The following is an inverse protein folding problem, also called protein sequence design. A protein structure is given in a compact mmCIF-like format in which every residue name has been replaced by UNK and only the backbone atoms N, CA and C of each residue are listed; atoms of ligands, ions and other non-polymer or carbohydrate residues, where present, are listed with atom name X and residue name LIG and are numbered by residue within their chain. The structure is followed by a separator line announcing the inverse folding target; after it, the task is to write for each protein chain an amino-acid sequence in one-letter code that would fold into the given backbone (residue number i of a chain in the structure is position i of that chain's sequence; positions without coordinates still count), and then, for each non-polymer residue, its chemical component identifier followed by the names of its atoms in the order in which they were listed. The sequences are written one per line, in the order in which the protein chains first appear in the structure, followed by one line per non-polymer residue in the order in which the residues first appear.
data_IF_117047153984
#
_entry.id   IF_117047153984
#
_cell.length_a   1.000
_cell.length_b   1.000
_cell.length_c   1.000
_cell.angle_alpha   90.00
_cell.angle_beta   90.00
_cell.angle_gamma   90.00
#
_symmetry.space_group_name_H-M   'P 1'
#
loop_
_entity.id
_entity.type
_entity.pdbx_description
1 polymer ?
#
# COMPACT_ATOMS: atom_id res chain seq x y z
N UNK A 1 22.05 2.19 -0.53
CA UNK A 1 20.53 2.84 -1.56
C UNK A 1 20.47 1.92 -2.53
N UNK A 2 19.81 1.51 -3.46
CA UNK A 2 19.48 1.06 -4.48
C UNK A 2 19.35 2.92 -5.38
N UNK A 3 19.84 3.21 -6.31
CA UNK A 3 19.61 4.36 -6.92
C UNK A 3 18.13 4.61 -7.36
N UNK A 4 17.22 5.57 -6.72
CA UNK A 4 15.73 5.47 -7.09
C UNK A 4 15.52 6.26 -8.40
N UNK A 5 14.97 5.09 -9.68
CA UNK A 5 15.04 5.75 -10.83
C UNK A 5 13.81 6.99 -10.75
N UNK A 6 14.35 7.97 -10.92
CA UNK A 6 13.67 9.28 -11.05
C UNK A 6 12.73 9.11 -12.51
N UNK A 7 11.89 8.71 -12.41
CA UNK A 7 10.76 8.77 -13.75
C UNK A 7 10.14 10.33 -13.85
N UNK A 8 9.60 10.74 -15.11
CA UNK A 8 9.25 11.78 -15.06
C UNK A 8 7.65 11.70 -14.09
N UNK A 9 7.28 13.17 -13.95
CA UNK A 9 5.88 13.41 -13.08
C UNK A 9 4.76 12.72 -13.92
N UNK A 10 5.22 12.55 -15.71
CA UNK A 10 4.32 11.83 -16.40
C UNK A 10 4.55 10.34 -16.57
N UNK A 11 5.28 9.97 -16.05
CA UNK A 11 5.52 9.08 -16.07
C UNK A 11 4.98 7.98 -14.41
N UNK A 12 5.10 8.83 -13.35
CA UNK A 12 4.71 8.82 -12.80
C UNK A 12 3.11 8.44 -12.33
N UNK A 13 2.42 9.51 -12.92
CA UNK A 13 0.98 10.05 -12.87
C UNK A 13 0.70 8.19 -13.88
N UNK A 14 0.98 8.07 -15.24
CA UNK A 14 0.63 6.85 -15.48
C UNK A 14 0.71 5.43 -14.50
N UNK A 15 1.65 5.83 -13.78
CA UNK A 15 1.99 3.97 -12.79
C UNK A 15 1.03 4.11 -12.18
N UNK A 16 0.74 5.85 -11.64
CA UNK A 16 -0.26 5.28 -10.69
C UNK A 16 -1.32 5.15 -11.10
N UNK A 17 -1.77 5.81 -12.16
CA UNK A 17 -2.92 4.81 -12.85
C UNK A 17 -3.27 3.34 -13.41
N UNK A 18 -2.10 3.12 -13.57
CA UNK A 18 -1.97 1.71 -13.93
C UNK A 18 -2.29 0.69 -13.12
N UNK A 19 -1.84 1.35 -11.88
CA UNK A 19 -2.08 0.24 -10.60
C UNK A 19 -3.29 0.19 -9.97
N UNK A 20 -3.89 1.63 -9.93
CA UNK A 20 -5.20 2.06 -9.48
C UNK A 20 -6.55 1.19 -10.04
N UNK A 21 -6.27 1.17 -11.84
CA UNK A 21 -7.21 0.18 -12.22
C UNK A 21 -6.83 -0.96 -12.10
N UNK A 22 -5.81 -1.64 -12.72
CA UNK A 22 -5.33 -3.02 -13.14
C UNK A 22 -5.57 -4.01 -11.40
N UNK A 23 -5.26 -3.15 -10.62
CA UNK A 23 -5.24 -3.99 -9.34
C UNK A 23 -6.10 -3.63 -8.13
N UNK A 24 -6.81 -2.46 -8.44
CA UNK A 24 -7.64 -2.22 -7.68
C UNK A 24 -8.88 -1.87 -7.80
N UNK A 25 -9.12 -1.94 -9.19
CA UNK A 25 -10.19 -1.62 -10.23
C UNK A 25 -11.09 -0.47 -10.07
N UNK A 26 -10.25 0.43 -9.74
CA UNK A 26 -10.33 2.22 -9.23
C UNK A 26 -10.14 2.98 -10.51
N UNK A 27 -11.24 3.60 -11.20
CA UNK A 27 -11.41 4.67 -12.31
C UNK A 27 -10.21 6.02 -11.89
N UNK A 28 -10.68 6.53 -10.51
CA UNK A 28 -10.28 7.88 -9.95
C UNK A 28 -9.38 7.75 -8.44
N UNK A 29 -8.73 8.64 -8.27
CA UNK A 29 -8.40 8.69 -7.00
C UNK A 29 -9.25 9.61 -6.37
N UNK A 30 -9.95 9.42 -4.74
CA UNK A 30 -10.52 10.50 -4.18
C UNK A 30 -9.27 11.98 -3.56
N UNK A 31 -10.17 12.81 -3.58
CA UNK A 31 -9.79 14.38 -2.93
C UNK A 31 -8.48 13.95 -1.90
N UNK A 32 -7.23 14.47 -2.05
CA UNK A 32 -6.17 14.45 -1.33
C UNK A 32 -5.02 12.79 -1.02
N UNK A 33 -5.98 11.96 -1.98
CA UNK A 33 -5.00 10.69 -1.88
C UNK A 33 -3.43 11.04 -2.84
N UNK A 34 -4.13 11.79 -4.11
CA UNK A 34 -2.66 11.89 -4.64
C UNK A 34 -1.62 12.33 -4.49
N UNK A 35 -1.76 13.98 -3.61
CA UNK A 35 -0.87 14.41 -2.96
C UNK A 35 -0.03 13.34 -1.64
N UNK A 36 -0.64 12.52 -1.25
CA UNK A 36 -0.11 11.66 -0.04
C UNK A 36 0.19 10.51 -0.75
N UNK A 37 -0.04 9.76 -1.76
CA UNK A 37 0.69 9.07 -2.86
C UNK A 37 2.03 9.77 -2.81
N UNK A 38 1.73 10.77 -4.06
CA UNK A 38 3.49 11.53 -4.38
C UNK A 38 4.54 11.53 -3.79
N UNK A 39 4.09 11.90 -2.39
CA UNK A 39 4.89 12.25 -1.69
C UNK A 39 5.45 10.98 -0.92
N UNK A 40 4.45 10.08 -1.02
CA UNK A 40 5.77 8.50 0.12
C UNK A 40 6.16 8.19 -1.17
N UNK A 41 5.73 8.54 -2.65
CA UNK A 41 6.65 7.84 -3.65
C UNK A 41 7.84 8.62 -4.05
N UNK A 42 8.06 10.04 -3.27
CA UNK A 42 9.03 10.98 -3.79
C UNK A 42 9.79 10.27 -2.35
N UNK A 43 9.72 9.49 -1.47
CA UNK A 43 10.25 8.83 -0.30
C UNK A 43 10.17 9.92 1.04
N UNK A 44 9.48 11.06 0.76
CA UNK A 44 9.20 11.69 1.74
C UNK A 44 8.52 11.11 2.83
N UNK A 45 8.69 11.54 4.34
CA UNK A 45 8.32 11.48 5.64
C UNK A 45 6.65 12.04 5.57
N UNK A 46 5.84 11.49 5.70
CA UNK A 46 4.04 11.97 5.34
C UNK A 46 3.40 11.86 6.02
N UNK A 47 2.98 12.81 7.23
CA UNK A 47 2.08 12.39 8.28
C UNK A 47 0.30 13.20 7.51
N UNK A 48 -0.74 11.66 6.93
CA UNK A 48 -1.75 11.90 6.40
C UNK A 48 -3.33 12.10 7.32
N UNK A 49 -3.55 13.32 7.33
CA UNK A 49 -4.74 12.84 8.28
C UNK A 49 -6.17 13.22 7.21
N UNK A 50 -6.74 11.89 7.37
CA UNK A 50 -8.04 11.98 6.51
C UNK A 50 -9.01 11.19 7.29
N UNK A 51 -10.29 11.79 7.03
CA UNK A 51 -11.29 11.34 7.44
C UNK A 51 -11.48 9.77 7.35
N UNK A 52 -12.71 8.54 8.31
CA UNK A 52 -12.88 7.55 8.09
C UNK A 52 -13.77 7.18 6.62
N UNK A 53 -13.39 6.49 5.85
CA UNK A 53 -14.02 6.43 4.61
C UNK A 53 -13.21 6.72 3.62
N UNK A 54 -12.05 8.01 4.06
CA UNK A 54 -11.80 8.62 2.89
C UNK A 54 -10.97 7.73 1.75
N UNK A 55 -10.47 6.58 2.17
CA UNK A 55 -9.67 5.41 1.80
C UNK A 55 -8.07 5.69 1.68
N UNK A 56 -7.82 5.77 3.02
CA UNK A 56 -6.49 5.89 3.83
C UNK A 56 -5.53 5.11 3.33
N UNK A 57 -6.00 3.51 3.45
CA UNK A 57 -5.40 2.21 3.00
C UNK A 57 -4.45 2.82 1.43
N UNK A 58 -5.59 3.15 0.42
CA UNK A 58 -4.68 2.83 -0.69
C UNK A 58 -3.10 4.04 -0.70
N UNK A 59 -3.40 4.97 -0.16
CA UNK A 59 -2.45 5.44 -0.04
C UNK A 59 -1.05 5.25 0.57
N UNK A 60 -0.98 4.12 1.38
CA UNK A 60 0.37 3.15 1.55
C UNK A 60 0.19 1.94 0.48
N UNK A 61 -0.61 1.38 0.30
CA UNK A 61 -0.79 0.35 -0.50
C UNK A 61 -0.78 0.55 -2.14
N UNK A 62 -0.94 0.96 -2.53
CA UNK A 62 -0.58 1.62 -4.00
C UNK A 62 0.66 2.25 -4.13
N UNK A 63 1.35 2.94 -3.14
CA UNK A 63 3.15 3.15 -3.22
C UNK A 63 3.93 1.58 -2.85
N UNK A 64 3.23 0.85 -2.32
CA UNK A 64 3.94 -0.39 -1.92
C UNK A 64 3.98 -1.14 -3.18
N UNK A 65 3.15 -1.06 -3.91
CA UNK A 65 3.59 -1.72 -5.44
C UNK A 65 4.37 -1.12 -6.27
N UNK A 66 4.67 0.40 -6.38
CA UNK A 66 5.68 0.73 -7.10
C UNK A 66 7.07 1.12 -6.74
N UNK A 67 7.25 0.70 -5.12
CA UNK A 67 8.47 0.85 -5.18
C UNK A 67 8.97 -0.26 -5.08
N UNK A 68 10.21 -0.22 -4.75
CA UNK A 68 11.14 -1.06 -4.90
C UNK A 68 10.77 -1.92 -3.25
N UNK A 69 11.34 -3.10 -2.58
CA UNK A 69 11.38 -3.59 -1.43
C UNK A 69 9.97 -3.79 -0.64
N UNK A 70 10.12 -4.34 0.03
CA UNK A 70 8.64 -4.65 0.91
C UNK A 70 8.36 -3.63 2.06
N UNK A 71 7.03 -3.42 1.71
CA UNK A 71 5.86 -2.08 2.93
C UNK A 71 5.85 -3.08 4.23
N UNK A 72 6.01 -2.35 5.13
CA UNK A 72 5.55 -2.92 6.44
C UNK A 72 4.72 -2.35 6.87
N UNK A 73 3.28 -2.25 7.31
CA UNK A 73 2.21 -1.75 8.20
C UNK A 73 1.71 -2.50 9.15
N UNK A 74 2.38 -0.76 10.07
CA UNK A 74 1.76 -1.44 11.86
C UNK A 74 0.38 -1.57 11.78
N UNK A 75 -0.29 -1.94 12.62
CA UNK A 75 -1.83 -1.83 12.68
C UNK A 75 -2.17 -1.99 14.50
N UNK A 76 -2.27 -1.27 15.09
CA UNK A 76 -2.71 -1.91 16.73
C UNK A 76 -3.61 -3.12 16.80
N UNK A 77 -4.56 -3.56 15.83
CA UNK A 77 -5.68 -4.57 16.46
C UNK A 77 -5.42 -5.66 15.43
N UNK A 78 -5.25 -6.94 15.74
CA UNK A 78 -5.28 -8.21 14.95
C UNK A 78 -6.59 -8.33 13.82
N UNK A 79 -7.53 -7.45 14.20
CA UNK A 79 -8.96 -7.91 13.46
C UNK A 79 -8.51 -7.20 12.20
N UNK A 80 -7.89 -5.71 12.49
CA UNK A 80 -7.50 -4.79 11.26
C UNK A 80 -6.79 -5.49 10.15
N UNK A 81 -5.52 -6.24 11.12
CA UNK A 81 -4.56 -7.20 10.50
C UNK A 81 -5.12 -7.49 9.54
N UNK A 82 -6.40 -8.50 9.75
CA UNK A 82 -6.79 -9.90 9.35
C UNK A 82 -7.30 -9.28 8.24
N UNK A 83 -8.10 -7.89 8.10
CA UNK A 83 -9.52 -7.45 7.42
C UNK A 83 -8.53 -6.92 5.86
N UNK A 84 -7.11 -5.95 6.66
CA UNK A 84 -6.57 -5.61 5.25
C UNK A 84 -5.64 -6.67 4.70
N UNK A 85 -4.87 -7.55 5.29
CA UNK A 85 -4.08 -9.07 4.85
C UNK A 85 -5.41 -9.40 3.57
N UNK A 86 -6.77 -9.85 3.84
CA UNK A 86 -7.59 -10.77 3.18
C UNK A 86 -8.35 -9.92 2.23
N UNK A 87 -8.31 -8.22 2.09
CA UNK A 87 -8.67 -7.77 0.91
C UNK A 87 -7.34 -7.34 0.31
N UNK A 88 -6.06 -7.28 0.44
CA UNK A 88 -5.10 -7.04 -0.11
C UNK A 88 -5.08 -8.87 -0.88
N UNK A 89 -4.96 -9.85 -0.41
CA UNK A 89 -5.41 -10.93 -1.06
C UNK A 89 -6.52 -11.05 -2.58
N UNK A 90 -7.84 -10.54 -2.01
CA UNK A 90 -8.79 -10.57 -3.20
C UNK A 90 -8.59 -9.83 -4.00
N UNK A 91 -7.36 -8.71 -3.85
CA UNK A 91 -6.37 -7.65 -5.10
C UNK A 91 -5.07 -9.15 -5.45
N UNK A 92 -5.10 -9.92 -5.22
CA UNK A 92 -4.20 -10.83 -5.93
C UNK A 92 -2.74 -9.97 -5.11
N UNK A 93 -2.86 -9.44 -4.46
CA UNK A 93 -1.29 -9.15 -3.51
C UNK A 93 -0.93 -9.77 -2.56
N UNK A 94 0.14 -9.90 -2.88
CA UNK A 94 0.88 -11.10 -1.74
C UNK A 94 1.51 -10.17 -0.38
N UNK A 95 0.08 -10.40 0.58
CA UNK A 95 0.65 -9.66 1.76
C UNK A 95 0.45 -10.90 2.90
N UNK A 96 0.80 -10.74 4.24
CA UNK A 96 0.96 -11.59 5.40
C UNK A 96 1.02 -10.43 6.30
N UNK A 97 0.63 -11.41 7.79
CA UNK A 97 0.26 -10.39 8.67
C UNK A 97 1.36 -11.01 9.97
N UNK A 98 2.05 -10.66 11.03
CA UNK A 98 2.85 -11.27 12.27
C UNK A 98 1.99 -11.00 13.23
N UNK A 99 1.80 -11.84 13.93
CA UNK A 99 0.44 -11.29 15.34
C UNK A 99 0.48 -12.37 16.63
N UNK A 100 0.06 -11.98 17.76
CA UNK A 100 0.18 -13.14 18.99
C UNK A 100 -0.44 -14.25 18.56
N UNK A 101 -1.19 -14.65 17.35
CA UNK A 101 -2.15 -15.24 16.97
C UNK A 101 -1.90 -16.27 15.94
N UNK A 102 -0.96 -16.19 15.21
CA UNK A 102 -0.82 -17.12 14.10
C UNK A 102 0.03 -18.15 14.88
N UNK A 103 -0.37 -19.50 14.03
CA UNK A 103 0.33 -20.54 14.18
C UNK A 103 1.86 -20.85 13.52
N UNK A 104 2.78 -21.49 14.09
CA UNK A 104 4.05 -22.13 13.66
C UNK A 104 4.21 -22.05 11.86
N UNK A 105 3.27 -22.72 11.51
CA UNK A 105 3.29 -22.92 9.94
C UNK A 105 2.94 -21.90 9.35
N UNK A 106 2.03 -20.73 9.58
CA UNK A 106 1.86 -19.12 8.91
C UNK A 106 2.70 -18.51 9.31
N UNK A 107 3.75 -18.48 10.43
CA UNK A 107 4.70 -18.02 10.69
C UNK A 107 5.94 -17.98 9.51
N UNK A 108 6.18 -19.33 9.21
CA UNK A 108 7.17 -20.05 8.57
C UNK A 108 6.89 -19.67 6.77
N UNK A 109 5.22 -19.64 6.34
CA UNK A 109 4.86 -18.85 4.99
C UNK A 109 4.51 -17.59 4.96
N UNK A 110 5.49 -16.77 6.23
CA UNK A 110 5.09 -15.40 6.20
C UNK A 110 6.65 -14.56 5.77
N UNK A 111 8.14 -15.26 6.00
CA UNK A 111 8.80 -15.65 5.66
C UNK A 111 9.67 -15.76 4.24
#
# INVERSE_FOLDING_TARGET
MPARRSGTAADRERRITEVLQQTFGLRRLRAGQRTVIERVLAGRNTLAIMPTGAGKSLCYQLPALLLPGRTVVVSPLIALMKDQVESMREHGIAAVQLNSAIDTEEERASR
#
